data_IF_379691049765
#
_entry.id   IF_379691049765
#
_cell.length_a   1.000
_cell.length_b   1.000
_cell.length_c   1.000
_cell.angle_alpha   90.00
_cell.angle_beta   90.00
_cell.angle_gamma   90.00
#
_symmetry.space_group_name_H-M   'P 1'
#
loop_
_entity.id
_entity.type
_entity.pdbx_description
1 polymer ?
#
# COMPACT_ATOMS: atom_id res chain seq x y z
N UNK A 1 -5.52 0.24 -18.13
CA UNK A 1 -7.21 0.33 -17.82
C UNK A 1 -6.88 -0.06 -16.23
N UNK A 2 -6.85 -1.07 -16.13
CA UNK A 2 -6.81 -1.77 -14.94
C UNK A 2 -6.03 -0.78 -13.76
N UNK A 3 -4.63 -0.10 -14.46
CA UNK A 3 -3.40 0.28 -13.63
C UNK A 3 -4.69 2.17 -13.13
N UNK A 4 -5.60 1.87 -13.42
CA UNK A 4 -6.57 2.69 -12.81
C UNK A 4 -6.99 2.94 -11.08
N UNK A 5 -7.20 1.35 -10.84
CA UNK A 5 -7.29 1.33 -9.95
C UNK A 5 -5.90 1.70 -8.96
N UNK A 6 -4.97 1.74 -9.13
CA UNK A 6 -4.21 1.98 -8.11
C UNK A 6 -4.33 3.58 -7.23
N UNK A 7 -5.18 4.19 -8.00
CA UNK A 7 -5.16 5.55 -7.12
C UNK A 7 -6.79 5.16 -6.46
N UNK A 8 -7.37 4.35 -7.12
CA UNK A 8 -8.63 4.01 -6.68
C UNK A 8 -8.77 3.16 -5.21
N UNK A 9 -7.68 2.37 -4.96
CA UNK A 9 -7.43 1.66 -4.08
C UNK A 9 -6.62 2.22 -3.01
N UNK A 10 -5.59 3.28 -3.45
CA UNK A 10 -5.09 4.44 -2.58
C UNK A 10 -6.21 5.36 -1.96
N UNK A 11 -6.81 6.03 -2.59
CA UNK A 11 -8.15 6.67 -1.94
C UNK A 11 -9.02 5.77 -1.20
N UNK A 12 -9.62 4.78 -1.27
CA UNK A 12 -10.05 3.57 -0.63
C UNK A 12 -9.63 3.69 0.39
N UNK A 13 -8.24 3.23 0.79
CA UNK A 13 -7.52 2.79 1.82
C UNK A 13 -7.64 3.70 2.74
N UNK A 14 -7.62 5.21 2.65
CA UNK A 14 -7.56 6.34 3.53
C UNK A 14 -9.01 6.82 4.01
N UNK A 15 -10.13 6.58 2.85
CA UNK A 15 -11.51 6.42 3.49
C UNK A 15 -11.57 5.66 4.56
N UNK A 16 -11.17 4.27 4.46
CA UNK A 16 -11.64 2.99 5.13
C UNK A 16 -10.81 3.41 6.37
N UNK A 17 -9.51 3.73 6.38
CA UNK A 17 -8.85 4.01 8.09
C UNK A 17 -9.87 5.22 8.96
N UNK A 18 -10.01 6.13 7.92
CA UNK A 18 -10.62 7.67 8.64
C UNK A 18 -11.98 7.37 9.04
N UNK A 19 -12.22 6.39 8.15
CA UNK A 19 -13.94 6.45 8.24
C UNK A 19 -14.33 5.95 9.80
N UNK A 20 -13.15 4.91 9.98
CA UNK A 20 -13.40 4.07 11.35
C UNK A 20 -12.43 4.92 12.85
N UNK A 21 -11.42 5.39 12.20
CA UNK A 21 -10.45 6.24 13.42
C UNK A 21 -11.02 7.23 13.63
N UNK A 22 -11.66 8.22 12.83
CA UNK A 22 -11.67 9.92 12.97
C UNK A 22 -13.37 10.02 12.68
N UNK A 23 -13.27 9.09 11.92
CA UNK A 23 -14.93 9.90 11.69
C UNK A 23 -16.21 9.10 12.64
N UNK A 24 -15.92 7.68 13.02
CA UNK A 24 -16.76 6.86 13.61
C UNK A 24 -18.12 6.62 13.27
N UNK A 25 -17.68 5.99 11.84
CA UNK A 25 -18.21 5.58 10.77
C UNK A 25 -18.32 3.76 10.05
N UNK A 26 -17.91 3.26 11.36
CA UNK A 26 -16.92 1.71 10.76
C UNK A 26 -17.97 1.06 9.58
N UNK A 27 -19.22 1.26 9.24
CA UNK A 27 -20.03 1.12 8.31
C UNK A 27 -19.47 1.12 7.19
N UNK A 28 -18.78 2.51 6.89
CA UNK A 28 -18.22 3.21 5.88
C UNK A 28 -17.00 2.55 5.44
N UNK A 29 -16.02 2.39 6.60
CA UNK A 29 -14.71 2.00 6.78
C UNK A 29 -14.58 0.53 5.77
N UNK A 30 -15.75 -0.31 6.77
CA UNK A 30 -15.91 -1.55 5.90
C UNK A 30 -16.03 -1.86 4.76
N UNK A 31 -17.11 -0.91 3.48
CA UNK A 31 -17.33 -0.40 2.53
C UNK A 31 -16.19 -0.59 2.06
N UNK A 32 -15.46 0.75 1.92
CA UNK A 32 -14.47 1.38 1.72
C UNK A 32 -12.77 0.49 1.36
N UNK A 33 -13.01 -0.38 2.94
CA UNK A 33 -12.12 -1.43 2.98
C UNK A 33 -12.38 -2.33 2.17
N UNK A 34 -13.46 -3.23 1.90
CA UNK A 34 -13.65 -3.97 0.72
C UNK A 34 -13.20 -3.67 -0.61
N UNK A 35 -13.50 -2.47 -0.79
CA UNK A 35 -13.62 -2.16 -2.12
C UNK A 35 -11.98 -2.27 -2.27
N UNK A 36 -11.31 -1.16 -1.13
CA UNK A 36 -9.92 -1.54 -1.33
C UNK A 36 -9.41 -2.81 -1.78
N UNK A 37 -9.65 -3.78 -0.68
CA UNK A 37 -9.14 -4.93 -0.90
C UNK A 37 -9.44 -5.62 -2.53
N UNK A 38 -10.87 -5.24 -2.61
CA UNK A 38 -11.01 -5.80 -3.91
C UNK A 38 -10.09 -5.23 -4.96
N UNK A 39 -10.12 -4.01 -5.29
CA UNK A 39 -9.27 -3.41 -6.10
C UNK A 39 -7.46 -3.39 -5.90
N UNK A 40 -7.08 -3.70 -4.98
CA UNK A 40 -5.75 -3.57 -4.80
C UNK A 40 -5.15 -5.37 -4.82
N UNK A 41 -6.48 -6.32 -4.57
CA UNK A 41 -6.54 -7.78 -5.14
C UNK A 41 -6.59 -7.55 -6.54
N UNK A 42 -7.56 -7.53 -6.78
CA UNK A 42 -7.36 -7.06 -9.15
C UNK A 42 -6.25 -7.03 -9.87
N UNK A 43 -5.55 -5.66 -9.45
CA UNK A 43 -4.28 -5.13 -9.69
C UNK A 43 -3.20 -6.91 -9.22
N UNK A 44 -3.35 -7.17 -8.29
CA UNK A 44 -2.15 -7.85 -7.46
C UNK A 44 -2.04 -9.32 -8.20
N UNK A 45 -3.57 -9.83 -8.96
CA UNK A 45 -3.91 -11.07 -9.95
C UNK A 45 -3.23 -10.61 -11.08
N UNK A 46 -2.97 -9.13 -11.79
CA UNK A 46 -3.00 -8.56 -13.22
C UNK A 46 -1.75 -8.59 -13.49
N UNK A 47 -0.96 -8.04 -12.58
CA UNK A 47 0.69 -7.45 -12.56
C UNK A 47 1.38 -7.79 -11.50
N UNK A 48 2.82 -8.54 -12.05
CA UNK A 48 3.95 -8.62 -10.82
C UNK A 48 4.24 -7.78 -9.60
N UNK A 49 4.20 -6.23 -10.45
CA UNK A 49 5.21 -5.40 -9.12
C UNK A 49 3.81 -4.81 -9.15
N UNK A 50 2.54 -4.61 -9.25
CA UNK A 50 1.69 -4.46 -8.51
C UNK A 50 1.62 -5.25 -7.36
N UNK A 51 1.46 -6.54 -7.67
CA UNK A 51 1.31 -7.95 -6.56
C UNK A 51 2.57 -7.73 -5.84
N UNK A 52 3.76 -7.31 -5.71
CA UNK A 52 5.02 -7.17 -5.08
C UNK A 52 4.56 -6.19 -3.86
N UNK A 53 4.03 -4.94 -4.67
CA UNK A 53 3.53 -3.69 -3.74
C UNK A 53 2.71 -4.52 -3.10
N UNK A 54 1.65 -4.25 -3.36
CA UNK A 54 0.16 -4.65 -2.56
C UNK A 54 0.42 -5.80 -1.56
N UNK A 55 1.21 -7.00 -1.92
CA UNK A 55 1.55 -8.07 -1.01
C UNK A 55 2.55 -7.98 0.09
N UNK A 56 3.58 -6.66 -0.65
CA UNK A 56 4.60 -5.88 0.19
C UNK A 56 3.86 -4.91 1.23
N UNK A 57 2.51 -4.44 1.01
CA UNK A 57 1.86 -3.39 2.39
C UNK A 57 1.19 -4.19 3.21
N UNK A 58 0.49 -5.21 2.87
CA UNK A 58 -0.04 -5.98 3.30
C UNK A 58 0.32 -6.95 4.46
N UNK A 59 1.88 -7.35 3.83
CA UNK A 59 2.99 -8.37 4.96
C UNK A 59 3.03 -6.93 5.53
N UNK A 60 3.92 -6.14 5.10
CA UNK A 60 4.41 -4.97 6.44
C UNK A 60 3.34 -4.54 7.12
N UNK A 61 2.11 -4.21 7.14
CA UNK A 61 1.33 -3.90 7.85
C UNK A 61 0.79 -5.42 9.13
N UNK A 62 0.99 -6.30 8.07
CA UNK A 62 0.07 -7.65 9.13
C UNK A 62 1.98 -7.55 10.64
N UNK A 63 2.87 -7.14 9.85
CA UNK A 63 4.08 -7.41 11.02
C UNK A 63 4.26 -6.26 11.62
N UNK A 64 3.18 -5.12 11.32
CA UNK A 64 3.60 -4.11 12.16
C UNK A 64 1.88 -4.38 13.23
N UNK A 65 1.56 -5.10 13.08
CA UNK A 65 -0.02 -5.67 14.05
C UNK A 65 -0.67 -4.40 13.83
N UNK A 66 -0.93 -3.72 12.59
CA UNK A 66 -1.79 -2.70 12.40
C UNK A 66 -3.36 -3.23 11.49
N UNK A 67 -3.94 -4.44 11.71
CA UNK A 67 -4.61 -4.92 11.17
C UNK A 67 -5.08 -5.35 12.55
N UNK A 68 -6.25 -4.10 13.24
CA UNK A 68 -6.71 -4.23 14.52
C UNK A 68 -7.89 -3.66 14.36
N UNK A 69 -8.54 -2.97 13.24
CA UNK A 69 -10.06 -2.98 13.68
C UNK A 69 -10.81 -3.89 12.01
N UNK A 70 -12.07 -3.81 12.37
CA UNK A 70 -12.91 -4.24 11.55
C UNK A 70 -12.88 -4.09 10.10
N UNK A 71 -12.30 -2.58 8.98
CA UNK A 71 -12.23 -2.32 8.05
C UNK A 71 -10.92 -2.78 7.69
N UNK A 72 -9.84 -2.84 8.70
CA UNK A 72 -8.80 -3.23 8.23
C UNK A 72 -8.78 -5.12 8.02
N UNK A 73 -9.67 -5.68 8.55
CA UNK A 73 -9.70 -7.06 8.84
C UNK A 73 -10.37 -7.46 7.45
N UNK A 74 -11.70 -6.49 6.93
CA UNK A 74 -12.19 -6.43 5.62
C UNK A 74 -11.97 -6.87 4.80
N UNK A 75 -10.90 -5.47 4.86
CA UNK A 75 -10.16 -4.83 3.58
C UNK A 75 -9.15 -6.24 3.28
N UNK A 76 -8.46 -7.17 4.37
CA UNK A 76 -7.52 -8.14 4.35
C UNK A 76 -8.02 -9.16 3.70
N UNK A 77 -9.31 -9.41 4.13
CA UNK A 77 -10.31 -10.65 3.87
C UNK A 77 -10.63 -10.66 2.63
N UNK A 78 -11.06 -9.57 1.64
CA UNK A 78 -11.36 -9.62 0.12
C UNK A 78 -9.85 -9.66 -0.53
N UNK A 79 -8.84 -8.86 -0.16
CA UNK A 79 -7.45 -9.10 -0.53
C UNK A 79 -7.02 -10.35 -1.21
N UNK A 80 -6.71 -11.08 0.09
CA UNK A 80 -6.25 -12.96 0.39
C UNK A 80 -7.71 -13.44 -0.66
N UNK A 81 -9.43 -13.14 -0.77
CA UNK A 81 -9.84 -13.79 -1.25
C UNK A 81 -9.61 -13.37 -2.68
N UNK A 82 -9.91 -12.26 -3.34
CA UNK A 82 -9.31 -12.30 -4.69
C UNK A 82 -7.78 -13.18 -4.92
N UNK A 83 -7.04 -12.83 -4.47
CA UNK A 83 -5.82 -13.69 -4.87
C UNK A 83 -5.99 -15.00 -5.29
N UNK A 84 -6.62 -15.81 -3.97
CA UNK A 84 -6.81 -16.81 -4.00
C UNK A 84 -7.92 -16.87 -5.30
N UNK A 85 -8.64 -16.52 -5.72
CA UNK A 85 -9.39 -16.97 -6.77
C UNK A 85 -8.78 -16.46 -8.20
N UNK A 86 -8.05 -15.40 -8.31
CA UNK A 86 -7.38 -14.89 -9.86
C UNK A 86 -5.94 -15.49 -9.46
N UNK A 87 -5.76 -16.10 -8.55
CA UNK A 87 -4.25 -16.48 -8.59
C UNK A 87 -3.04 -15.61 -8.37
N UNK A 88 -1.86 -16.00 -8.04
CA UNK A 88 -0.77 -14.91 -8.09
C UNK A 88 0.07 -15.32 -9.39
N UNK A 89 0.73 -13.73 -9.98
CA UNK A 89 1.66 -13.86 -11.50
C UNK A 89 2.63 -14.22 -10.21
N UNK A 90 4.25 -14.71 -11.39
CA UNK A 90 5.22 -15.09 -10.84
C UNK A 90 5.68 -13.40 -9.98
N UNK A 91 6.46 -13.61 -8.76
CA UNK A 91 6.67 -12.97 -8.19
C UNK A 91 8.03 -12.40 -7.78
N UNK A 92 8.65 -11.46 -7.97
CA UNK A 92 9.82 -11.19 -8.03
C UNK A 92 10.43 -11.04 -6.09
N UNK A 93 10.87 -12.17 -5.38
CA UNK A 93 11.00 -12.85 -4.27
C UNK A 93 11.91 -11.25 -3.40
N UNK A 94 13.52 -11.19 -4.30
CA UNK A 94 13.73 -9.66 -4.07
C UNK A 94 12.94 -8.27 -4.07
N UNK A 95 12.24 -8.41 -4.70
CA UNK A 95 11.28 -6.89 -4.60
C UNK A 95 10.00 -7.01 -3.69
N UNK A 96 10.09 -8.11 -3.77
CA UNK A 96 8.32 -8.40 -2.51
C UNK A 96 9.23 -8.19 -1.13
N UNK A 97 10.28 -9.13 -0.72
CA UNK A 97 10.86 -8.70 0.61
C UNK A 97 11.60 -7.32 0.44
N UNK A 98 11.84 -6.30 -0.40
CA UNK A 98 12.09 -5.31 -0.60
C UNK A 98 10.76 -4.65 0.12
N UNK A 99 9.96 -4.27 -0.87
CA UNK A 99 8.07 -3.85 -0.65
C UNK A 99 7.74 -3.62 1.25
N UNK A 100 7.99 -4.97 1.51
CA UNK A 100 7.62 -5.49 2.64
C UNK A 100 8.48 -4.90 3.83
N UNK A 101 9.53 -4.95 3.53
CA UNK A 101 11.02 -4.44 4.56
C UNK A 101 10.36 -2.88 4.62
N UNK A 102 10.38 -1.98 3.10
CA UNK A 102 9.86 -1.30 3.43
C UNK A 102 8.69 -0.10 4.03
N UNK A 103 7.61 -0.90 3.71
CA UNK A 103 6.28 -1.36 4.03
C UNK A 103 6.46 -1.03 5.66
N UNK A 104 6.82 -1.98 6.58
CA UNK A 104 7.13 -2.44 8.05
C UNK A 104 7.83 -0.87 8.02
N UNK A 105 8.66 -0.47 7.81
CA UNK A 105 9.42 0.64 8.32
C UNK A 105 8.91 1.99 8.68
N UNK A 106 7.60 2.32 7.40
CA UNK A 106 6.90 3.34 7.35
C UNK A 106 6.29 3.12 8.01
N UNK A 107 5.43 2.11 8.74
CA UNK A 107 4.37 1.45 9.48
C UNK A 107 4.79 2.14 11.06
N UNK A 108 6.06 1.04 11.09
CA UNK A 108 6.43 1.02 12.61
C UNK A 108 7.00 2.78 12.91
N UNK A 109 8.00 3.25 11.95
CA UNK A 109 8.41 4.58 12.18
C UNK A 109 7.43 5.25 12.65
N UNK A 110 6.19 5.48 11.75
CA UNK A 110 5.15 6.18 12.20
C UNK A 110 4.71 6.42 13.47
N UNK A 111 4.30 5.21 14.53
CA UNK A 111 3.99 4.27 15.54
C UNK A 111 4.75 4.67 16.47
N UNK A 112 6.49 4.51 15.93
CA UNK A 112 7.21 5.35 17.11
C UNK A 112 7.62 6.16 17.46
N UNK A 113 6.79 6.73 18.65
CA UNK A 113 7.05 8.41 19.32
C UNK A 113 8.67 8.67 19.14
N UNK A 114 9.59 7.81 19.58
CA UNK A 114 10.80 7.75 19.95
C UNK A 114 10.93 8.16 18.59
N UNK A 115 11.31 7.66 17.46
CA UNK A 115 11.36 7.65 16.31
C UNK A 115 10.53 9.20 15.51
N UNK A 116 10.04 8.99 15.58
CA UNK A 116 8.83 10.14 15.14
C UNK A 116 9.25 11.37 15.93
N UNK A 117 9.50 11.91 16.61
CA UNK A 117 9.58 12.81 17.63
C UNK A 117 10.73 13.50 17.61
N UNK A 118 11.74 12.54 16.56
CA UNK A 118 13.42 13.15 16.67
C UNK A 118 13.58 14.70 15.88
N UNK A 119 12.78 14.75 15.07
CA UNK A 119 12.82 16.22 14.35
C UNK A 119 11.78 16.03 12.98
N UNK A 120 11.66 17.33 12.65
CA UNK A 120 10.79 17.31 11.41
C UNK A 120 10.72 16.76 10.06
N UNK A 121 12.12 16.36 9.99
CA UNK A 121 12.34 15.44 8.91
C UNK A 121 11.88 13.84 9.03
N UNK A 122 12.15 13.55 10.43
CA UNK A 122 11.23 12.13 10.11
C UNK A 122 9.40 12.02 10.51
N UNK A 123 9.16 13.04 10.98
CA UNK A 123 7.93 13.63 11.11
C UNK A 123 7.31 13.35 9.13
N UNK A 124 7.70 14.05 8.63
CA UNK A 124 7.72 14.09 7.21
C UNK A 124 7.65 12.72 6.37
N UNK A 125 9.16 11.93 6.74
CA UNK A 125 9.20 10.84 6.08
C UNK A 125 8.23 9.87 6.57
N UNK A 126 7.91 9.52 7.59
CA UNK A 126 6.52 8.57 7.95
C UNK A 126 5.54 8.94 7.59
N UNK A 127 5.21 10.31 7.59
CA UNK A 127 3.76 10.92 7.66
C UNK A 127 3.38 10.67 5.79
N UNK A 128 4.41 10.61 5.22
CA UNK A 128 4.60 10.34 3.67
C UNK A 128 4.52 8.98 2.79
N UNK A 129 4.89 7.84 4.18
CA UNK A 129 5.62 6.85 3.84
C UNK A 129 6.55 7.17 2.73
N UNK A 130 7.60 7.11 3.02
CA UNK A 130 9.19 7.34 1.99
C UNK A 130 9.24 6.20 1.86
N UNK A 131 9.52 5.44 2.20
CA UNK A 131 10.53 4.21 2.36
C UNK A 131 9.58 3.22 0.85
N UNK A 132 8.71 3.42 0.79
CA UNK A 132 8.01 2.58 -0.03
C UNK A 132 8.12 3.36 -1.26
N UNK A 133 7.87 4.13 -1.19
CA UNK A 133 8.37 5.01 -2.38
C UNK A 133 9.64 5.01 -2.93
N UNK A 134 10.84 5.00 -2.25
CA UNK A 134 11.83 5.11 -2.30
C UNK A 134 12.27 3.79 -3.20
N UNK A 135 11.98 2.63 -2.18
CA UNK A 135 12.20 1.53 -2.75
C UNK A 135 11.56 1.14 -4.12
N UNK A 136 10.21 1.87 -4.44
CA UNK A 136 9.56 1.40 -5.65
C UNK A 136 10.79 2.08 -6.63
N UNK A 137 10.90 3.56 -6.50
CA UNK A 137 11.87 4.24 -7.80
C UNK A 137 13.30 3.60 -7.98
N UNK A 138 13.59 2.36 -7.14
CA UNK A 138 15.09 2.06 -7.01
C UNK A 138 14.85 0.45 -7.39
N UNK A 139 13.62 -0.04 -7.54
CA UNK A 139 13.55 -1.34 -8.29
C UNK A 139 13.41 -1.39 -9.59
N UNK A 140 12.65 0.17 -9.84
CA UNK A 140 12.61 0.27 -11.32
C UNK A 140 13.73 0.86 -11.96
N UNK A 141 14.57 1.49 -11.40
CA UNK A 141 16.13 1.65 -11.79
C UNK A 141 16.71 0.85 -11.71
N UNK A 142 17.22 -0.50 -10.97
CA UNK A 142 17.51 -1.40 -10.99
C UNK A 142 17.41 -2.16 -12.46
N UNK A 143 15.83 -2.24 -12.42
CA UNK A 143 15.27 -3.00 -13.99
C UNK A 143 14.82 -2.52 -15.22
N UNK A 144 15.44 -1.06 -14.92
CA UNK A 144 15.76 -0.19 -16.03
C UNK A 144 17.23 -0.18 -16.69
N UNK A 145 18.23 -0.05 -15.50
CA UNK A 145 19.54 -0.63 -16.02
C UNK A 145 20.07 -1.89 -16.66
N UNK A 146 18.90 -3.16 -16.48
CA UNK A 146 19.00 -4.45 -16.78
C UNK A 146 20.07 -5.34 -15.62
N UNK A 147 20.27 -4.80 -14.35
CA UNK A 147 21.20 -5.27 -13.16
C UNK A 147 20.26 -6.57 -13.25
N UNK A 148 18.54 -6.55 -13.33
CA UNK A 148 18.08 -7.35 -12.38
C UNK A 148 16.20 -7.31 -13.09
N UNK A 149 15.88 -8.57 -13.61
CA UNK A 149 14.42 -8.23 -13.88
C UNK A 149 13.60 -7.85 -12.51
N UNK A 150 13.28 -7.15 -11.86
CA UNK A 150 12.37 -7.14 -10.61
C UNK A 150 10.77 -6.51 -11.20
N UNK A 151 10.48 -6.53 -12.32
CA UNK A 151 9.40 -6.44 -12.91
C UNK A 151 8.93 -4.93 -12.93
N UNK A 152 9.32 -3.61 -12.37
CA UNK A 152 9.26 -2.48 -11.75
C UNK A 152 9.48 -1.62 -12.79
N UNK A 153 9.00 -0.92 -13.67
CA UNK A 153 9.02 0.06 -14.63
C UNK A 153 8.63 1.36 -14.48
N UNK A 154 8.78 2.54 -15.15
CA UNK A 154 8.17 3.81 -14.75
C UNK A 154 7.25 4.33 -14.70
N UNK A 155 6.26 2.91 -15.58
CA UNK A 155 4.52 3.12 -15.41
C UNK A 155 4.76 2.82 -13.68
N UNK A 156 4.84 1.85 -12.96
CA UNK A 156 4.94 1.75 -11.66
C UNK A 156 4.55 2.56 -11.18
N UNK A 157 6.05 3.10 -11.37
CA UNK A 157 6.64 4.45 -10.35
C UNK A 157 4.88 5.55 -10.88
N UNK A 158 5.10 5.71 -11.65
CA UNK A 158 3.87 6.70 -12.00
C UNK A 158 2.22 6.35 -11.12
N UNK A 159 2.03 5.00 -11.37
CA UNK A 159 0.46 4.43 -10.90
C UNK A 159 0.77 4.48 -9.28
N UNK A 160 1.77 4.08 -8.69
CA UNK A 160 2.28 3.97 -7.33
C UNK A 160 2.17 5.74 -6.81
N UNK A 161 2.61 6.93 -7.53
CA UNK A 161 2.50 8.20 -7.15
C UNK A 161 1.14 8.49 -7.31
N UNK A 162 -0.14 8.11 -7.90
CA UNK A 162 -1.71 8.04 -8.35
C UNK A 162 -1.71 7.47 -6.98
N UNK A 163 -1.63 6.55 -6.70
CA UNK A 163 -2.16 6.06 -5.38
C UNK A 163 -1.75 6.56 -4.07
N UNK A 164 -0.68 7.36 -3.74
CA UNK A 164 -0.18 8.05 -2.45
C UNK A 164 -1.22 9.50 -3.34
N UNK A 165 -0.86 9.77 -4.28
CA UNK A 165 -1.22 11.33 -4.38
C UNK A 165 -3.22 11.01 -3.82
N UNK A 166 -4.08 9.85 -4.23
CA UNK A 166 -4.91 9.61 -4.22
C UNK A 166 -5.29 9.59 -2.60
N UNK A 167 -4.98 8.84 -2.05
CA UNK A 167 -4.75 9.00 -0.59
C UNK A 167 -4.42 9.76 0.57
N UNK A 168 -3.43 11.15 0.06
CA UNK A 168 -3.51 11.91 0.63
C UNK A 168 -4.80 13.28 0.64
N UNK A 169 -5.21 13.14 -1.23
CA UNK A 169 -6.72 13.57 -1.37
C UNK A 169 -7.24 12.78 -0.43
N UNK A 170 -7.65 11.94 -0.20
CA UNK A 170 -8.60 11.33 0.39
C UNK A 170 -8.60 12.18 1.88
N UNK A 171 -7.52 11.75 2.45
CA UNK A 171 -7.36 12.16 4.31
C UNK A 171 -7.45 14.03 4.03
N UNK A 172 -7.73 14.55 3.05
CA UNK A 172 -8.10 16.20 3.49
C UNK A 172 -9.56 15.91 3.17
N UNK A 173 -10.54 14.91 2.84
CA UNK A 173 -11.96 15.19 2.49
C UNK A 173 -12.16 14.93 4.22
N UNK A 174 -12.66 15.64 5.09
CA UNK A 174 -13.90 15.38 5.81
C UNK A 174 -15.47 14.86 5.74
N UNK A 175 -15.61 13.86 5.39
CA UNK A 175 -17.45 13.62 5.52
C UNK A 175 -18.30 12.68 6.52
#
# INVERSE_FOLDING_TARGET
>A
MIELLFPVSGFLMKVADDAEDEWGRPLTGMVAGSLCGLSSGVLSTADTAAACIFLGIFAGTLLSCKIDCPSHVLAAAVFIMVLLLGGLPSLSIPALVACTAAAYVDEYGNDNQRVYEKGPFFRLFFDYRFSLKAVIVILAVISLLGISDTAFGPSTVLFFILFELAYEIAGRIRI
#
